data_IF_294039093405
#
_entry.id   IF_294039093405
#
_cell.length_a   1.000
_cell.length_b   1.000
_cell.length_c   1.000
_cell.angle_alpha   90.00
_cell.angle_beta   90.00
_cell.angle_gamma   90.00
#
_symmetry.space_group_name_H-M   'P 1'
#
loop_
_entity.id
_entity.type
_entity.pdbx_description
1 polymer ?
#
# COMPACT_ATOMS: atom_id res chain seq x y z
N UNK A 1 43.54 -4.34 -21.60
CA UNK A 1 42.74 -4.16 -20.32
C UNK A 1 41.57 -3.07 -21.15
N UNK A 2 40.83 -2.97 -21.65
CA UNK A 2 39.67 -2.39 -22.41
C UNK A 2 39.55 -0.71 -21.48
N UNK A 3 39.38 0.36 -21.64
CA UNK A 3 38.72 1.11 -20.79
C UNK A 3 37.17 0.86 -20.89
N UNK A 4 36.60 1.20 -19.67
CA UNK A 4 34.65 1.07 -19.89
C UNK A 4 34.33 1.69 -21.09
N UNK A 5 33.65 1.43 -21.71
CA UNK A 5 33.11 2.77 -22.19
C UNK A 5 32.24 4.05 -21.83
N UNK A 6 32.09 4.55 -22.50
CA UNK A 6 30.95 6.16 -21.94
C UNK A 6 29.58 5.10 -22.26
N UNK A 7 29.56 4.96 -20.45
CA UNK A 7 28.05 4.35 -20.37
C UNK A 7 27.90 3.41 -18.84
N UNK A 8 28.94 3.09 -18.49
CA UNK A 8 29.35 1.80 -18.03
C UNK A 8 29.84 2.78 -16.17
N UNK A 9 29.10 2.99 -15.58
CA UNK A 9 29.54 3.40 -13.78
C UNK A 9 29.59 2.40 -12.98
N UNK A 10 28.38 1.44 -13.05
CA UNK A 10 27.93 0.47 -12.08
C UNK A 10 27.45 -0.99 -13.32
N UNK A 11 28.08 -1.61 -12.52
CA UNK A 11 27.72 -2.91 -12.96
C UNK A 11 26.69 -3.54 -11.99
N UNK A 12 25.24 -3.84 -12.48
CA UNK A 12 24.08 -4.55 -11.70
C UNK A 12 24.87 -5.53 -10.59
N UNK A 13 24.73 -6.12 -9.37
CA UNK A 13 25.26 -6.93 -8.38
C UNK A 13 26.44 -6.61 -8.01
N UNK A 14 27.07 -5.92 -8.39
CA UNK A 14 28.41 -5.18 -7.98
C UNK A 14 27.76 -4.52 -6.67
N UNK A 15 29.11 -4.70 -5.38
CA UNK A 15 28.81 -3.70 -4.40
C UNK A 15 29.84 -2.56 -4.14
N UNK A 16 29.21 -1.41 -3.88
CA UNK A 16 29.50 0.22 -4.23
C UNK A 16 29.17 0.32 -2.74
N UNK A 17 30.46 1.27 -1.82
CA UNK A 17 30.36 1.98 -0.74
C UNK A 17 30.02 3.86 -2.17
N UNK A 18 29.15 4.78 -0.84
CA UNK A 18 28.76 5.73 -1.33
C UNK A 18 28.97 6.89 -0.25
N UNK A 19 30.40 8.02 -0.21
CA UNK A 19 29.76 8.63 0.66
C UNK A 19 29.28 10.13 0.21
N UNK A 20 27.87 10.43 1.36
CA UNK A 20 26.95 11.12 1.01
C UNK A 20 27.61 12.68 1.19
N UNK A 21 27.28 14.12 0.53
CA UNK A 21 28.40 15.08 1.11
C UNK A 21 27.94 15.77 2.59
N UNK A 22 26.46 14.96 3.01
CA UNK A 22 26.82 15.24 4.49
C UNK A 22 27.49 13.77 5.20
N UNK A 23 28.55 13.61 4.83
CA UNK A 23 29.53 12.70 5.37
C UNK A 23 28.90 11.30 5.87
N UNK A 24 27.44 10.83 5.15
CA UNK A 24 27.09 9.45 5.77
C UNK A 24 27.58 8.57 4.88
N UNK A 25 27.86 7.46 5.14
CA UNK A 25 28.69 6.46 4.51
C UNK A 25 27.27 5.18 3.85
N UNK A 26 27.04 5.07 2.47
CA UNK A 26 26.30 3.97 2.41
C UNK A 26 26.62 3.29 1.24
N UNK A 27 26.59 1.53 2.15
CA UNK A 27 26.63 0.43 1.07
C UNK A 27 26.22 -0.48 0.79
N UNK A 28 25.73 -0.90 -0.97
CA UNK A 28 25.00 -2.24 -0.77
C UNK A 28 25.48 -2.31 -2.21
N UNK A 29 24.15 -3.69 -2.40
CA UNK A 29 24.30 -4.12 -4.06
C UNK A 29 23.95 -3.66 -4.79
N UNK A 30 24.41 -2.84 -6.34
CA UNK A 30 23.47 -2.09 -7.17
C UNK A 30 22.70 -3.16 -7.89
N UNK A 31 21.56 -2.58 -7.57
CA UNK A 31 20.35 -3.10 -8.54
C UNK A 31 20.06 -2.66 -9.81
N UNK A 32 20.07 -1.29 -10.39
CA UNK A 32 20.10 -1.02 -10.65
C UNK A 32 20.57 1.09 -10.90
N UNK A 33 21.00 1.44 -12.24
CA UNK A 33 21.74 2.93 -12.44
C UNK A 33 20.55 3.50 -13.37
N UNK A 34 20.29 4.51 -13.09
CA UNK A 34 19.17 5.36 -14.39
C UNK A 34 20.36 6.57 -14.55
N UNK A 35 21.15 6.25 -16.02
CA UNK A 35 21.58 6.95 -16.46
C UNK A 35 21.66 8.67 -16.53
N UNK A 36 19.96 8.85 -16.77
CA UNK A 36 19.62 10.45 -17.56
C UNK A 36 19.65 11.15 -15.71
N UNK A 37 19.33 10.52 -14.68
CA UNK A 37 19.42 10.92 -13.43
C UNK A 37 20.16 11.55 -12.58
N UNK A 38 20.77 10.24 -13.04
CA UNK A 38 22.30 9.51 -12.36
C UNK A 38 21.85 9.24 -10.89
N UNK A 39 20.42 8.50 -11.28
CA UNK A 39 19.86 7.31 -9.33
C UNK A 39 20.62 6.35 -9.45
N UNK A 40 21.42 5.95 -8.55
CA UNK A 40 22.11 5.04 -7.83
C UNK A 40 20.84 3.71 -6.97
N UNK A 41 20.77 2.61 -7.30
CA UNK A 41 19.41 2.01 -6.53
C UNK A 41 20.40 1.13 -5.69
N UNK A 42 20.59 1.02 -4.18
CA UNK A 42 21.11 -0.31 -3.60
C UNK A 42 20.20 -0.94 -2.93
N UNK A 43 20.68 -2.39 -2.90
CA UNK A 43 20.13 -3.16 -2.17
C UNK A 43 21.03 -3.33 -0.96
N UNK A 44 20.58 -2.88 0.70
CA UNK A 44 21.14 -2.86 1.41
C UNK A 44 21.21 -3.88 2.22
N UNK A 45 21.74 -4.22 3.82
CA UNK A 45 20.97 -5.11 4.60
C UNK A 45 19.76 -4.63 5.42
N UNK A 46 19.18 -4.89 5.49
CA UNK A 46 17.96 -4.61 6.21
C UNK A 46 17.86 -4.23 7.76
N UNK A 47 17.68 -2.84 7.79
CA UNK A 47 17.20 -2.39 9.29
C UNK A 47 16.51 -2.79 10.55
N UNK A 48 15.62 -3.54 9.46
CA UNK A 48 14.66 -4.42 10.62
C UNK A 48 14.96 -5.59 11.38
N UNK A 49 16.08 -6.00 11.00
CA UNK A 49 17.58 -7.01 11.65
C UNK A 49 16.37 -8.94 10.89
N UNK A 50 15.26 -8.29 10.43
CA UNK A 50 14.69 -9.76 9.45
C UNK A 50 15.61 -9.77 8.46
N UNK A 51 16.24 -11.12 8.30
CA UNK A 51 16.71 -11.99 6.93
C UNK A 51 16.56 -12.46 5.64
N UNK A 52 15.04 -12.03 5.51
CA UNK A 52 14.26 -12.24 4.74
C UNK A 52 14.13 -10.72 3.99
N UNK A 53 14.63 -9.48 4.33
CA UNK A 53 14.42 -8.42 3.97
C UNK A 53 15.35 -7.65 3.47
N UNK A 54 15.47 -6.67 2.49
CA UNK A 54 16.26 -5.94 2.39
C UNK A 54 15.95 -4.72 2.58
N UNK A 55 16.56 -3.59 2.62
CA UNK A 55 16.37 -2.18 2.30
C UNK A 55 17.21 -1.81 1.14
N UNK A 56 16.09 -0.93 0.05
CA UNK A 56 16.25 -0.50 -0.94
C UNK A 56 16.40 1.19 -0.86
N UNK A 57 17.81 1.37 -1.40
CA UNK A 57 17.71 2.82 -1.01
C UNK A 57 18.18 3.42 -2.36
N UNK A 58 17.57 4.73 -3.30
CA UNK A 58 17.61 5.06 -4.37
C UNK A 58 18.65 6.91 -3.93
N UNK A 59 19.86 6.71 -4.13
CA UNK A 59 20.84 7.86 -4.23
C UNK A 59 21.14 8.38 -5.55
N UNK A 60 20.70 9.62 -5.18
CA UNK A 60 20.62 10.54 -6.45
C UNK A 60 22.46 11.00 -6.12
N UNK A 61 23.38 10.81 -7.36
CA UNK A 61 24.62 10.64 -6.69
C UNK A 61 25.25 12.79 -7.34
N UNK A 62 24.30 13.14 -7.62
CA UNK A 62 24.94 14.44 -7.45
C UNK A 62 24.82 14.92 -6.00
N UNK A 63 24.61 14.35 -5.07
CA UNK A 63 24.68 14.64 -3.46
C UNK A 63 25.40 13.55 -2.92
N UNK A 64 26.48 12.75 -3.90
CA UNK A 64 27.74 12.10 -3.54
C UNK A 64 28.84 12.22 -3.35
N UNK A 65 29.45 12.72 -2.71
CA UNK A 65 31.17 13.12 -2.61
C UNK A 65 32.21 11.98 -3.42
N UNK A 66 31.59 10.80 -2.70
CA UNK A 66 33.07 9.78 -2.96
C UNK A 66 32.27 7.92 -3.44
N UNK A 67 32.37 7.99 -4.54
CA UNK A 67 31.53 6.43 -4.52
C UNK A 67 33.07 5.44 -4.99
N UNK A 68 32.90 4.38 -4.38
CA UNK A 68 34.22 3.36 -4.47
C UNK A 68 33.35 2.19 -4.73
N UNK A 69 33.82 1.30 -5.60
CA UNK A 69 33.63 -0.05 -5.86
C UNK A 69 34.36 -0.72 -5.30
N UNK A 70 33.69 -1.71 -4.67
CA UNK A 70 34.07 -2.60 -3.28
C UNK A 70 33.88 -3.76 -3.88
N UNK A 71 33.50 -4.63 -4.86
CA UNK A 71 33.16 -5.95 -5.21
C UNK A 71 32.75 -5.37 -6.72
N UNK A 72 33.59 -5.53 -7.96
CA UNK A 72 32.80 -5.61 -9.13
C UNK A 72 32.47 -6.93 -9.86
N UNK A 73 31.14 -7.26 -9.91
CA UNK A 73 30.57 -8.21 -10.33
C UNK A 73 30.46 -8.31 -11.98
N UNK A 74 31.19 -9.43 -12.16
CA UNK A 74 31.65 -9.91 -13.76
C UNK A 74 30.45 -11.31 -14.05
N UNK A 75 29.83 -11.32 -13.44
CA UNK A 75 29.07 -12.20 -14.05
C UNK A 75 27.66 -11.60 -14.36
N UNK A 76 27.21 -12.55 -15.47
CA UNK A 76 25.62 -11.49 -15.80
C UNK A 76 24.88 -12.11 -15.00
N UNK A 77 23.79 -10.85 -14.65
CA UNK A 77 22.74 -11.49 -13.40
C UNK A 77 22.10 -11.96 -13.17
N UNK A 78 21.18 -12.32 -12.42
CA UNK A 78 20.06 -13.37 -13.36
C UNK A 78 19.07 -12.97 -13.37
N UNK A 79 18.32 -13.59 -14.63
CA UNK A 79 17.36 -13.24 -15.82
C UNK A 79 16.40 -12.46 -14.10
N UNK A 80 15.45 -11.29 -15.10
CA UNK A 80 14.76 -10.63 -14.07
C UNK A 80 13.28 -12.10 -14.11
N UNK A 81 12.08 -12.25 -12.97
CA UNK A 81 11.20 -12.73 -12.77
C UNK A 81 10.12 -11.96 -13.72
N UNK A 82 9.42 -13.14 -14.89
CA UNK A 82 8.62 -12.43 -15.76
C UNK A 82 7.28 -11.98 -15.03
N UNK A 83 7.03 -11.20 -15.04
CA UNK A 83 5.64 -10.41 -14.89
C UNK A 83 4.14 -10.77 -15.39
N UNK A 84 3.32 -11.13 -14.52
CA UNK A 84 2.39 -11.12 -14.98
C UNK A 84 1.14 -9.97 -15.77
N UNK A 85 1.68 -10.21 -16.70
CA UNK A 85 0.71 -8.19 -17.37
C UNK A 85 -1.01 -8.46 -17.10
N UNK A 86 -0.92 -9.76 -17.24
CA UNK A 86 -2.40 -10.02 -17.41
C UNK A 86 -3.07 -9.52 -15.52
N UNK A 87 -2.65 -10.17 -14.55
CA UNK A 87 -2.56 -10.04 -13.25
C UNK A 87 -2.39 -8.08 -13.11
N UNK A 88 -1.47 -7.55 -13.72
CA UNK A 88 -1.60 -6.26 -12.91
C UNK A 88 -2.27 -5.21 -13.90
N UNK A 89 -2.80 -5.74 -15.10
CA UNK A 89 -4.06 -5.39 -16.29
C UNK A 89 -5.61 -4.92 -15.03
N UNK A 90 -5.35 -6.38 -14.23
CA UNK A 90 -6.87 -6.59 -13.99
C UNK A 90 -6.13 -5.97 -12.67
N UNK A 91 -5.67 -5.72 -11.99
CA UNK A 91 -5.12 -5.00 -10.85
C UNK A 91 -5.66 -3.31 -11.21
N UNK A 92 -4.76 -2.86 -11.73
CA UNK A 92 -5.09 -1.29 -12.28
C UNK A 92 -6.81 -1.26 -12.47
N UNK A 93 -7.23 -2.17 -13.38
CA UNK A 93 -8.26 -1.89 -13.67
C UNK A 93 -9.15 -1.74 -12.15
N UNK A 94 -9.10 -3.00 -11.26
CA UNK A 94 -10.00 -3.12 -10.10
C UNK A 94 -10.24 -2.07 -9.29
N UNK A 95 -8.38 -1.46 -9.19
CA UNK A 95 -8.16 0.01 -8.27
C UNK A 95 -8.66 0.79 -8.91
N UNK A 96 -8.93 1.08 -10.52
CA UNK A 96 -9.75 2.36 -10.83
C UNK A 96 -10.94 2.52 -10.67
N UNK A 97 -11.85 1.18 -10.90
CA UNK A 97 -13.15 1.17 -10.52
C UNK A 97 -13.70 1.46 -8.99
N UNK A 98 -12.75 0.98 -8.61
CA UNK A 98 -13.10 1.12 -6.85
C UNK A 98 -13.03 3.20 -6.32
N UNK A 99 -11.79 3.09 -7.11
CA UNK A 99 -11.87 4.60 -6.87
C UNK A 99 -12.54 5.68 -7.25
N UNK A 100 -13.43 5.43 -8.44
CA UNK A 100 -14.76 5.49 -9.37
C UNK A 100 -15.57 5.70 -8.46
N UNK A 101 -15.78 4.48 -7.84
CA UNK A 101 -17.03 4.07 -6.68
C UNK A 101 -17.02 5.34 -5.50
N UNK A 102 -15.93 5.49 -5.04
CA UNK A 102 -15.63 6.04 -4.09
C UNK A 102 -15.77 7.34 -4.17
N UNK A 103 -15.70 7.96 -5.36
CA UNK A 103 -15.62 9.29 -6.28
C UNK A 103 -16.75 9.56 -5.89
N UNK A 104 -17.61 8.57 -6.67
CA UNK A 104 -19.06 8.33 -7.02
C UNK A 104 -19.86 8.63 -5.61
N UNK A 105 -19.90 8.22 -4.56
CA UNK A 105 -20.45 7.91 -2.89
C UNK A 105 -20.50 9.42 -2.58
N UNK A 106 -19.35 10.54 -2.57
CA UNK A 106 -18.92 11.43 -2.37
C UNK A 106 -19.44 12.88 -2.89
N UNK A 107 -19.61 12.07 -4.18
CA UNK A 107 -20.41 13.23 -5.10
C UNK A 107 -21.98 13.05 -4.58
N UNK A 108 -22.51 12.04 -4.69
CA UNK A 108 -23.79 11.55 -4.25
C UNK A 108 -24.43 12.45 -2.96
N UNK A 109 -23.08 12.50 -1.85
CA UNK A 109 -23.16 13.11 -0.45
C UNK A 109 -23.73 12.16 0.49
N UNK A 110 -23.30 11.05 -0.05
CA UNK A 110 -23.19 9.70 0.80
C UNK A 110 -22.20 10.12 1.82
N UNK A 111 -23.26 9.39 3.57
CA UNK A 111 -22.55 9.71 4.65
C UNK A 111 -20.61 8.89 4.98
N UNK A 112 -20.22 9.63 6.08
CA UNK A 112 -18.98 8.89 6.07
C UNK A 112 -19.48 7.19 6.32
N UNK A 113 -20.33 6.67 7.01
CA UNK A 113 -20.72 5.07 8.05
C UNK A 113 -21.13 4.83 6.69
N UNK A 114 -22.49 4.98 5.58
CA UNK A 114 -22.60 4.59 4.49
C UNK A 114 -20.99 4.45 3.90
N UNK A 115 -20.29 5.18 3.27
CA UNK A 115 -19.27 4.57 2.47
C UNK A 115 -18.09 3.81 3.76
N UNK A 116 -18.02 3.68 4.52
CA UNK A 116 -17.33 2.73 5.68
C UNK A 116 -17.99 1.27 5.15
N UNK A 117 -19.25 1.31 5.37
CA UNK A 117 -19.85 0.55 5.44
C UNK A 117 -20.08 -0.35 4.22
N UNK A 118 -19.77 0.47 3.13
CA UNK A 118 -20.13 -0.16 1.52
C UNK A 118 -18.11 -0.77 0.95
N UNK A 119 -17.27 -0.10 2.04
CA UNK A 119 -16.35 -0.88 1.86
C UNK A 119 -16.16 -1.93 2.69
N UNK A 120 -16.79 -2.41 3.72
CA UNK A 120 -16.51 -3.19 4.52
C UNK A 120 -17.27 -4.52 3.78
N UNK A 121 -18.91 -4.41 2.80
CA UNK A 121 -19.12 -4.46 2.01
C UNK A 121 -18.00 -5.66 0.70
N UNK A 122 -17.67 -4.55 -0.01
CA UNK A 122 -17.16 -4.82 -0.91
C UNK A 122 -15.74 -5.47 -0.70
N UNK A 123 -14.75 -5.43 0.53
CA UNK A 123 -14.10 -6.20 0.95
C UNK A 123 -14.79 -7.91 1.54
N UNK A 124 -16.12 -8.29 1.19
CA UNK A 124 -16.32 -9.32 1.52
C UNK A 124 -17.27 -9.95 0.59
N UNK A 125 -17.97 -9.30 -0.63
CA UNK A 125 -18.68 -9.69 -1.60
C UNK A 125 -18.41 -8.66 -2.61
N UNK A 126 -17.76 -9.00 -3.82
CA UNK A 126 -17.39 -8.23 -4.47
C UNK A 126 -18.35 -7.68 -5.70
N UNK A 127 -19.64 -8.16 -5.77
CA UNK A 127 -21.00 -8.04 -6.34
C UNK A 127 -21.58 -6.76 -5.60
N UNK A 128 -21.18 -5.70 -5.42
CA UNK A 128 -21.87 -4.56 -4.89
C UNK A 128 -21.47 -3.56 -5.54
N UNK A 129 -22.97 -2.43 -5.92
CA UNK A 129 -22.61 -1.09 -5.89
C UNK A 129 -23.34 -0.19 -5.59
N UNK A 130 -23.59 1.32 -6.10
CA UNK A 130 -24.25 1.89 -5.45
C UNK A 130 -25.07 2.34 -7.01
N UNK A 131 -26.35 2.73 -6.15
CA UNK A 131 -27.41 3.28 -6.82
C UNK A 131 -27.95 4.74 -6.04
N UNK A 132 -27.55 5.77 -6.68
CA UNK A 132 -27.32 7.11 -5.76
C UNK A 132 -27.17 7.21 -4.44
N UNK A 133 -27.84 6.94 -3.02
CA UNK A 133 -27.42 7.22 -2.13
C UNK A 133 -27.63 5.50 -1.67
N UNK A 134 -28.24 4.91 -1.94
CA UNK A 134 -28.24 3.10 -1.69
C UNK A 134 -27.21 1.89 -1.99
N UNK A 135 -26.97 1.02 -0.87
CA UNK A 135 -25.77 0.08 -1.52
C UNK A 135 -27.01 -0.72 -2.06
N UNK A 136 -26.36 -1.08 -2.98
CA UNK A 136 -26.89 -3.11 -3.75
C UNK A 136 -26.19 -3.92 -3.74
N UNK A 137 -26.39 -5.01 -3.13
CA UNK A 137 -25.58 -6.32 -3.21
C UNK A 137 -26.46 -7.31 -3.68
N UNK A 138 -25.40 -7.91 -4.34
CA UNK A 138 -25.65 -9.09 -5.14
C UNK A 138 -26.90 -8.70 -6.37
N UNK A 139 -27.77 -7.52 -6.28
CA UNK A 139 -28.81 -7.44 -7.20
C UNK A 139 -30.03 -7.28 -6.27
N UNK A 140 -29.85 -8.50 -4.87
CA UNK A 140 -31.31 -8.65 -4.57
C UNK A 140 -31.30 -7.84 -3.26
N UNK A 141 -30.24 -6.97 -2.42
CA UNK A 141 -30.36 -6.75 -1.30
C UNK A 141 -30.03 -4.58 -1.38
N UNK A 142 -30.67 -4.34 -0.69
CA UNK A 142 -30.68 -2.72 -1.00
C UNK A 142 -30.42 -2.70 0.50
N UNK A 143 -29.90 -1.29 0.68
CA UNK A 143 -29.39 -0.81 2.18
C UNK A 143 -29.30 -0.01 2.08
N UNK A 144 -30.16 1.13 2.20
CA UNK A 144 -30.62 2.46 2.65
C UNK A 144 -29.99 3.60 3.33
N UNK A 145 -29.97 4.75 3.28
CA UNK A 145 -29.62 5.61 4.35
C UNK A 145 -30.80 5.32 5.93
N UNK A 146 -30.42 5.54 6.79
CA UNK A 146 -28.94 5.94 7.76
C UNK A 146 -28.02 4.61 7.65
N UNK A 147 -28.13 3.34 6.81
CA UNK A 147 -27.77 2.10 6.69
C UNK A 147 -27.20 1.11 7.63
N UNK A 148 -28.63 1.00 8.70
CA UNK A 148 -28.56 0.24 9.62
C UNK A 148 -29.35 -1.25 9.58
N UNK A 149 -29.15 -1.82 10.07
CA UNK A 149 -29.56 -3.53 9.71
C UNK A 149 -30.99 -3.44 9.47
N UNK A 150 -31.37 -2.77 9.73
CA UNK A 150 -33.33 -2.37 9.85
C UNK A 150 -33.59 -2.06 8.39
N UNK A 151 -32.49 -0.94 7.88
CA UNK A 151 -33.00 -0.49 6.47
C UNK A 151 -32.01 -1.73 5.51
N UNK A 152 -31.70 -2.84 5.51
CA UNK A 152 -31.76 -3.21 4.90
C UNK A 152 -32.94 -4.25 4.01
N UNK A 153 -33.01 -4.16 2.84
CA UNK A 153 -34.17 -4.94 2.26
C UNK A 153 -34.20 -5.55 1.33
N UNK A 154 -34.73 -7.07 1.10
CA UNK A 154 -34.70 -7.38 -0.24
C UNK A 154 -35.46 -8.89 0.08
N UNK A 155 -35.49 -9.95 -0.55
CA UNK A 155 -36.41 -10.64 -0.48
C UNK A 155 -35.73 -11.91 0.81
N UNK A 156 -36.94 -12.18 1.22
CA UNK A 156 -36.34 -13.43 2.70
C UNK A 156 -35.76 -14.41 2.21
N UNK A 157 -34.75 -14.71 2.66
CA UNK A 157 -33.23 -15.67 2.26
C UNK A 157 -32.73 -15.56 3.07
N UNK A 158 -31.54 -16.36 2.39
CA UNK A 158 -29.63 -16.52 2.89
C UNK A 158 -29.51 -15.23 2.78
N UNK A 159 -29.33 -14.65 1.51
CA UNK A 159 -28.90 -13.66 0.84
C UNK A 159 -29.02 -12.01 1.96
N UNK A 160 -30.03 -11.61 2.59
CA UNK A 160 -30.73 -10.65 3.01
C UNK A 160 -29.83 -11.16 4.59
N UNK A 161 -30.47 -11.86 5.05
CA UNK A 161 -29.63 -12.55 6.75
C UNK A 161 -27.82 -12.55 6.30
N UNK A 162 -27.38 -12.97 5.41
CA UNK A 162 -25.87 -12.88 5.21
C UNK A 162 -25.37 -11.54 5.30
N UNK A 163 -26.56 -10.11 4.24
CA UNK A 163 -26.42 -8.97 4.36
C UNK A 163 -26.15 -7.90 5.47
N UNK A 164 -27.19 -8.82 6.57
CA UNK A 164 -27.98 -8.15 7.76
C UNK A 164 -26.38 -8.32 8.62
N UNK A 165 -26.07 -9.42 8.43
CA UNK A 165 -25.01 -9.88 9.80
C UNK A 165 -24.07 -9.49 9.26
N UNK A 166 -23.13 -9.25 8.17
CA UNK A 166 -22.34 -8.21 7.58
C UNK A 166 -22.15 -6.60 8.21
N UNK A 167 -23.59 -5.82 8.59
CA UNK A 167 -23.98 -4.73 8.48
C UNK A 167 -23.79 -4.98 10.19
N UNK A 168 -24.20 -5.32 11.27
CA UNK A 168 -23.85 -5.74 12.41
C UNK A 168 -22.94 -6.37 12.83
N UNK A 169 -21.83 -6.89 12.18
CA UNK A 169 -20.28 -7.11 12.01
C UNK A 169 -20.01 -5.60 12.18
N UNK A 170 -20.23 -5.13 10.48
CA UNK A 170 -19.20 -3.45 10.52
C UNK A 170 -19.70 -2.46 11.84
N UNK A 171 -20.46 -2.56 12.44
CA UNK A 171 -20.67 -1.25 13.73
C UNK A 171 -20.67 -2.21 14.96
N UNK A 172 -20.14 -3.74 14.98
CA UNK A 172 -20.16 -3.96 16.25
C UNK A 172 -18.26 -3.51 15.99
N UNK A 173 -17.55 -3.99 15.03
CA UNK A 173 -15.96 -3.64 14.73
C UNK A 173 -15.70 -2.41 14.68
N UNK A 174 -16.86 -1.72 14.09
CA UNK A 174 -15.99 0.21 14.78
C UNK A 174 -16.41 1.02 16.11
N UNK A 175 -17.49 0.24 16.93
CA UNK A 175 -17.40 0.63 18.08
C UNK A 175 -16.05 0.31 18.61
N UNK A 176 -15.48 -0.82 18.66
CA UNK A 176 -14.09 -2.08 19.21
C UNK A 176 -13.33 -1.14 18.55
N UNK A 177 -13.34 -0.29 17.64
CA UNK A 177 -11.93 0.23 17.01
C UNK A 177 -12.39 2.02 18.28
N UNK A 178 -13.16 2.13 17.95
CA UNK A 178 -13.48 3.94 18.61
C UNK A 178 -12.98 3.24 20.21
N UNK A 179 -13.79 2.60 21.24
CA UNK A 179 -13.36 2.17 22.45
C UNK A 179 -11.69 1.89 22.37
N UNK A 180 -10.75 1.11 21.85
CA UNK A 180 -9.46 1.12 21.89
C UNK A 180 -8.81 2.34 21.24
N UNK A 181 -8.96 3.27 20.20
CA UNK A 181 -8.62 4.20 20.19
C UNK A 181 -8.84 5.23 21.41
N UNK A 182 -10.06 5.57 21.98
CA UNK A 182 -10.22 6.36 22.98
C UNK A 182 -9.31 6.30 24.14
N UNK A 183 -8.92 4.66 24.51
CA UNK A 183 -8.44 4.50 25.80
C UNK A 183 -6.58 4.31 25.32
N UNK A 184 -6.59 4.26 24.45
CA UNK A 184 -4.69 5.00 23.79
C UNK A 184 -4.43 6.20 24.11
N UNK A 185 -5.67 7.06 23.49
CA UNK A 185 -5.10 8.35 23.68
C UNK A 185 -5.09 8.65 25.44
N UNK A 186 -6.23 8.45 25.57
CA UNK A 186 -6.07 8.56 27.49
C UNK A 186 -4.51 8.29 27.93
N UNK A 187 -4.14 6.90 27.57
CA UNK A 187 -2.88 6.45 28.19
C UNK A 187 -1.82 7.28 27.60
N UNK A 188 -1.51 7.69 26.80
CA UNK A 188 -1.11 8.51 25.81
C UNK A 188 -1.10 10.55 26.88
N UNK A 189 -2.03 10.68 27.24
CA UNK A 189 -2.32 11.81 28.27
C UNK A 189 -2.12 11.64 29.62
N UNK A 190 -2.50 10.17 30.11
CA UNK A 190 -1.16 10.22 31.38
C UNK A 190 0.62 9.86 31.09
N UNK A 191 0.79 9.48 30.42
CA UNK A 191 2.61 9.63 30.38
C UNK A 191 2.51 10.86 30.10
N UNK A 192 2.02 11.46 29.57
CA UNK A 192 2.63 13.02 28.83
C UNK A 192 2.62 13.78 30.37
N UNK A 193 1.39 13.74 30.89
CA UNK A 193 1.16 14.65 32.31
C UNK A 193 2.45 14.00 33.62
N UNK A 194 2.73 12.73 33.33
CA UNK A 194 4.38 12.21 34.82
C UNK A 194 5.08 12.67 34.13
N UNK A 195 5.54 12.69 32.95
CA UNK A 195 7.24 13.06 32.51
C UNK A 195 6.92 15.14 32.27
N UNK A 196 6.59 15.25 32.99
CA UNK A 196 6.37 17.06 33.25
C UNK A 196 6.54 17.22 34.79
#
# INVERSE_FOLDING_TARGET
>A
MAAPGPGEYFSVGSHVSCLTCLGQRLQGEVVAFDYQSKMLTLKCASSSGKSNLNDVILINLAYVSEVDIINDRTETPPPLASLNVGKLANRARTEKEDKLSQAYAISAGVSLEGQQLFQTIHKTIKDCKWQEKNIIVMDDVVISPPYQVENCRGKEGSALSHVRKIVEKHFRDVESQKSMQRSQAQQTQKDSTLSS
#
